data_IF_060028917916
#
_entry.id   IF_060028917916
#
_cell.length_a   1.000
_cell.length_b   1.000
_cell.length_c   1.000
_cell.angle_alpha   90.00
_cell.angle_beta   90.00
_cell.angle_gamma   90.00
#
_symmetry.space_group_name_H-M   'P 1'
#
loop_
_entity.id
_entity.type
_entity.pdbx_description
1 polymer ?
#
# COMPACT_ATOMS: atom_id res chain seq x y z
N UNK A 1 -9.34 6.59 -28.53
CA UNK A 1 -7.96 6.21 -27.78
C UNK A 1 -8.41 5.09 -27.48
N UNK A 2 -8.14 3.52 -27.54
CA UNK A 2 -9.01 2.52 -26.77
C UNK A 2 -7.71 2.56 -25.58
N UNK A 3 -8.10 1.73 -24.39
CA UNK A 3 -7.42 1.76 -23.20
C UNK A 3 -6.35 0.73 -23.43
N UNK A 4 -6.49 -0.36 -24.55
CA UNK A 4 -5.20 -0.93 -24.95
C UNK A 4 -3.46 -0.27 -25.73
N UNK A 5 -4.58 0.71 -26.09
CA UNK A 5 -3.14 1.77 -27.25
C UNK A 5 -3.02 2.91 -25.56
N UNK A 6 -3.71 3.41 -24.94
CA UNK A 6 -3.00 3.87 -23.72
C UNK A 6 -2.26 3.17 -22.63
N UNK A 7 -2.34 2.03 -22.67
CA UNK A 7 -1.51 1.18 -21.50
C UNK A 7 -0.38 1.13 -22.52
N UNK A 8 -0.21 0.25 -24.08
CA UNK A 8 0.70 0.37 -24.27
C UNK A 8 1.79 1.27 -24.51
N UNK A 9 1.07 2.69 -24.75
CA UNK A 9 2.26 4.37 -24.46
C UNK A 9 2.93 4.25 -23.20
N UNK A 10 1.92 4.12 -22.26
CA UNK A 10 2.43 3.93 -20.64
C UNK A 10 3.46 2.99 -20.11
N UNK A 11 3.44 2.31 -20.97
CA UNK A 11 4.44 0.78 -20.55
C UNK A 11 5.80 1.15 -20.78
N UNK A 12 5.93 2.25 -21.30
CA UNK A 12 7.63 2.91 -21.24
C UNK A 12 8.02 3.49 -19.99
N UNK A 13 7.12 4.11 -19.66
CA UNK A 13 7.45 4.75 -18.47
C UNK A 13 7.34 4.07 -16.92
N UNK A 14 6.01 2.98 -17.33
CA UNK A 14 6.16 1.98 -16.24
C UNK A 14 7.44 1.15 -16.07
N UNK A 15 8.26 0.70 -17.01
CA UNK A 15 8.77 0.04 -17.05
C UNK A 15 10.33 -0.26 -16.53
N UNK A 16 11.00 0.57 -15.83
CA UNK A 16 12.11 1.20 -15.14
C UNK A 16 11.63 0.94 -13.77
N UNK A 17 10.62 1.12 -13.49
CA UNK A 17 10.06 1.25 -11.99
C UNK A 17 9.84 -0.98 -11.50
N UNK A 18 8.95 -1.68 -13.02
CA UNK A 18 9.01 -3.14 -12.66
C UNK A 18 10.77 -3.38 -12.81
N UNK A 19 11.73 -3.11 -13.43
CA UNK A 19 12.70 -3.70 -13.76
C UNK A 19 13.31 -3.49 -12.46
N UNK A 20 13.62 -2.32 -11.60
CA UNK A 20 13.65 -2.54 -10.13
C UNK A 20 13.35 -3.34 -8.94
N UNK A 21 11.95 -3.41 -9.26
CA UNK A 21 10.70 -3.93 -8.75
C UNK A 21 11.43 -5.53 -9.01
N UNK A 22 11.72 -5.93 -9.84
CA UNK A 22 11.93 -7.44 -10.46
C UNK A 22 13.47 -7.82 -9.51
N UNK A 23 14.40 -6.71 -9.81
CA UNK A 23 15.40 -6.77 -9.50
C UNK A 23 15.94 -6.89 -7.64
N UNK A 24 15.10 -6.19 -7.14
CA UNK A 24 14.99 -6.25 -5.90
C UNK A 24 14.14 -7.48 -4.97
N UNK A 25 13.19 -8.01 -6.17
CA UNK A 25 12.51 -9.67 -5.40
C UNK A 25 13.10 -10.74 -5.76
N UNK A 26 14.03 -10.72 -6.99
CA UNK A 26 15.30 -11.73 -7.23
C UNK A 26 16.25 -12.03 -6.18
N UNK A 27 16.58 -10.94 -5.46
CA UNK A 27 17.53 -11.45 -3.99
C UNK A 27 16.43 -10.95 -2.81
N UNK A 28 15.28 -10.73 -2.77
CA UNK A 28 14.37 -10.73 -1.57
C UNK A 28 13.63 -12.09 -1.72
N UNK A 29 12.36 -11.81 -2.40
CA UNK A 29 11.46 -12.75 -2.61
C UNK A 29 11.07 -12.93 -3.63
N UNK A 30 11.41 -14.01 -4.96
CA UNK A 30 11.63 -13.88 -6.06
C UNK A 30 10.23 -14.17 -6.44
N UNK A 31 8.95 -14.75 -5.51
CA UNK A 31 7.98 -15.02 -6.10
C UNK A 31 7.24 -13.48 -6.09
N UNK A 32 7.51 -12.82 -5.16
CA UNK A 32 6.49 -11.40 -5.25
C UNK A 32 6.73 -10.34 -6.66
N UNK A 33 8.06 -10.58 -7.41
CA UNK A 33 7.08 -9.94 -8.81
C UNK A 33 8.16 -10.50 -9.89
N UNK A 34 7.62 -11.91 -9.89
CA UNK A 34 8.49 -12.60 -11.04
C UNK A 34 8.85 -12.20 -11.98
N UNK A 35 10.06 -12.43 -13.09
CA UNK A 35 10.31 -12.07 -14.28
C UNK A 35 8.79 -11.89 -15.35
N UNK A 36 9.34 -10.99 -16.30
CA UNK A 36 7.87 -11.30 -17.47
C UNK A 36 8.27 -12.53 -17.95
N UNK A 37 6.89 -13.46 -18.23
CA UNK A 37 6.60 -14.55 -19.34
C UNK A 37 6.97 -15.77 -18.24
N UNK A 38 6.93 -15.18 -16.82
CA UNK A 38 6.85 -16.43 -15.66
C UNK A 38 5.41 -16.79 -15.57
N UNK A 39 5.55 -18.14 -15.67
CA UNK A 39 3.87 -19.16 -15.52
C UNK A 39 3.62 -20.07 -14.11
N UNK A 40 3.22 -20.56 -14.28
CA UNK A 40 3.31 -22.23 -12.89
C UNK A 40 4.09 -22.71 -13.31
N UNK A 41 4.55 -23.08 -14.00
CA UNK A 41 5.57 -24.12 -14.51
C UNK A 41 7.08 -23.75 -14.27
N UNK A 42 7.05 -22.21 -14.34
CA UNK A 42 8.28 -21.77 -14.67
C UNK A 42 8.83 -21.88 -12.51
N UNK A 43 10.21 -22.73 -12.41
CA UNK A 43 11.49 -22.43 -10.99
C UNK A 43 11.48 -21.01 -10.93
N UNK A 44 11.55 -20.94 -10.13
CA UNK A 44 12.01 -19.50 -10.18
C UNK A 44 13.23 -19.66 -9.54
N UNK A 45 14.16 -18.39 -9.48
CA UNK A 45 15.47 -18.50 -8.54
C UNK A 45 15.26 -18.47 -7.04
N UNK A 46 16.12 -19.42 -6.42
CA UNK A 46 16.66 -19.26 -4.97
C UNK A 46 17.44 -18.96 -4.24
N UNK A 47 17.77 -17.94 -3.83
CA UNK A 47 18.59 -17.23 -3.27
C UNK A 47 19.56 -17.95 -2.19
N UNK A 48 20.55 -17.86 -2.44
CA UNK A 48 21.77 -18.37 -1.33
C UNK A 48 21.96 -17.82 0.22
N UNK A 49 20.69 -17.28 0.12
CA UNK A 49 21.03 -16.30 1.69
C UNK A 49 19.40 -15.92 2.24
N UNK A 50 18.62 -16.31 3.59
CA UNK A 50 17.70 -15.60 3.90
C UNK A 50 17.57 -14.42 4.44
N UNK A 51 18.51 -13.62 4.52
CA UNK A 51 18.45 -12.20 4.92
C UNK A 51 17.51 -10.89 4.36
N UNK A 52 17.59 -11.21 2.73
CA UNK A 52 16.76 -10.65 2.37
C UNK A 52 15.13 -10.64 2.88
N UNK A 53 15.00 -11.81 2.38
CA UNK A 53 13.72 -12.39 2.49
C UNK A 53 12.69 -12.62 4.10
N UNK A 54 13.75 -12.42 5.11
CA UNK A 54 13.43 -11.69 6.78
C UNK A 54 13.13 -10.77 6.46
N UNK A 55 14.03 -10.05 6.17
CA UNK A 55 13.96 -8.23 6.19
C UNK A 55 12.94 -7.96 5.47
N UNK A 56 12.39 -8.28 4.40
CA UNK A 56 11.30 -7.68 3.72
C UNK A 56 10.28 -8.47 4.13
N UNK A 57 9.73 -9.67 4.63
CA UNK A 57 9.02 -9.99 5.53
C UNK A 57 9.07 -8.89 7.02
N UNK A 58 10.02 -9.20 7.78
CA UNK A 58 10.29 -7.90 8.72
C UNK A 58 9.21 -6.61 8.78
N UNK A 59 9.92 -5.90 7.68
CA UNK A 59 9.68 -4.55 7.74
C UNK A 59 7.99 -4.54 7.36
N UNK A 60 7.31 -5.50 6.36
CA UNK A 60 6.36 -5.57 5.82
C UNK A 60 5.27 -6.20 7.22
N UNK A 61 5.78 -6.29 8.19
CA UNK A 61 4.64 -7.36 9.13
C UNK A 61 4.95 -6.09 9.70
N UNK A 62 5.93 -5.43 10.61
CA UNK A 62 5.79 -3.94 11.01
C UNK A 62 5.07 -2.53 10.81
N UNK A 63 5.41 -3.11 9.36
CA UNK A 63 4.50 -1.29 8.63
C UNK A 63 2.99 -1.54 8.93
N UNK A 64 2.81 -2.97 8.62
CA UNK A 64 0.94 -3.61 8.71
C UNK A 64 0.54 -3.42 10.12
N UNK A 65 1.51 -3.99 11.53
CA UNK A 65 1.27 -3.51 12.63
C UNK A 65 0.89 -2.22 13.04
N UNK A 66 1.91 -0.92 12.50
CA UNK A 66 1.64 0.45 12.63
C UNK A 66 0.71 1.40 12.25
N UNK A 67 0.32 0.43 11.13
CA UNK A 67 -0.48 1.21 9.70
C UNK A 67 -1.85 0.77 10.43
N UNK A 68 -2.11 -0.34 10.25
CA UNK A 68 -2.91 -1.16 11.10
C UNK A 68 -3.09 -1.81 11.93
N UNK A 69 -3.64 -1.08 13.07
CA UNK A 69 -3.37 -1.92 14.62
C UNK A 69 -4.89 -2.65 14.78
N UNK A 70 -4.30 -3.82 15.58
CA UNK A 70 -5.50 -4.72 15.14
C UNK A 70 -6.77 -4.08 16.33
N UNK A 71 -6.32 -4.12 17.77
CA UNK A 71 -7.19 -3.59 18.63
C UNK A 71 -7.48 -2.32 18.72
N UNK A 72 -7.04 -1.40 17.86
CA UNK A 72 -7.46 -0.01 18.07
C UNK A 72 -7.90 0.46 16.54
N UNK A 73 -8.52 1.85 16.51
CA UNK A 73 -9.05 2.09 15.36
C UNK A 73 -7.92 2.85 14.75
N UNK A 74 -7.71 2.67 12.77
CA UNK A 74 -6.25 3.31 12.34
C UNK A 74 -6.73 4.73 11.90
N UNK A 75 -7.79 5.19 11.75
CA UNK A 75 -7.88 6.87 11.81
C UNK A 75 -9.18 7.10 12.71
N UNK A 76 -9.33 8.38 12.24
CA UNK A 76 -10.64 8.80 13.00
C UNK A 76 -10.84 10.06 12.22
N UNK A 77 -12.10 9.95 12.10
CA UNK A 77 -13.25 11.20 11.68
C UNK A 77 -12.96 12.90 12.23
N UNK A 78 -12.75 13.48 11.80
CA UNK A 78 -13.14 14.84 12.49
C UNK A 78 -14.30 15.82 11.79
N UNK A 79 -14.68 16.53 12.67
CA UNK A 79 -15.97 17.61 11.71
C UNK A 79 -15.05 18.70 11.35
N UNK A 80 -14.95 19.45 10.26
CA UNK A 80 -13.87 20.28 9.93
C UNK A 80 -14.16 21.51 10.73
N UNK A 81 -13.54 22.44 10.78
CA UNK A 81 -13.59 23.84 11.93
C UNK A 81 -14.18 25.00 11.59
N UNK A 82 -14.54 25.08 10.11
CA UNK A 82 -15.59 26.06 9.49
C UNK A 82 -17.36 25.27 10.35
N UNK A 83 -17.03 23.96 10.04
CA UNK A 83 -18.42 23.75 10.87
C UNK A 83 -18.96 23.17 12.05
N UNK A 84 -17.55 22.84 12.83
CA UNK A 84 -17.35 23.02 14.34
C UNK A 84 -17.31 24.42 14.78
N UNK A 85 -17.16 26.00 13.74
CA UNK A 85 -17.41 27.21 14.21
C UNK A 85 -18.47 27.77 13.70
N UNK A 86 -19.40 27.10 13.37
CA UNK A 86 -20.62 27.26 12.51
C UNK A 86 -22.01 26.55 13.70
N UNK A 87 -21.25 25.18 13.65
CA UNK A 87 -22.02 24.43 15.28
C UNK A 87 -22.51 25.08 16.28
N UNK A 88 -21.05 25.76 16.57
CA UNK A 88 -20.88 26.92 18.46
C UNK A 88 -21.73 28.01 17.91
N UNK A 89 -22.00 28.90 16.66
CA UNK A 89 -22.40 30.22 16.33
C UNK A 89 -24.18 29.62 16.79
N UNK A 90 -24.78 28.28 16.16
CA UNK A 90 -26.35 27.88 16.48
C UNK A 90 -26.43 26.98 17.38
N UNK A 91 -25.32 26.97 18.24
CA UNK A 91 -25.89 26.72 19.43
C UNK A 91 -26.56 25.27 19.98
N UNK A 92 -26.13 24.50 19.15
CA UNK A 92 -26.59 22.74 18.62
C UNK A 92 -26.03 22.19 19.56
N UNK A 93 -25.36 21.42 20.54
CA UNK A 93 -24.61 20.54 20.78
C UNK A 93 -24.63 19.19 20.75
N UNK A 94 -25.98 18.75 20.42
CA UNK A 94 -25.76 16.74 19.94
C UNK A 94 -25.37 16.88 18.51
N UNK A 95 -25.12 17.39 17.85
CA UNK A 95 -24.35 17.62 16.53
C UNK A 95 -22.80 16.81 16.82
N UNK A 96 -21.89 17.61 17.92
CA UNK A 96 -20.79 17.63 18.70
C UNK A 96 -20.96 16.16 19.09
N UNK A 97 -21.60 15.69 19.97
CA UNK A 97 -21.21 14.48 20.84
C UNK A 97 -21.10 13.11 19.74
N UNK A 98 -22.16 12.89 18.58
CA UNK A 98 -22.32 11.43 18.38
C UNK A 98 -21.14 11.37 17.18
N UNK A 99 -20.21 12.21 16.68
CA UNK A 99 -19.22 11.96 16.00
C UNK A 99 -17.78 11.86 16.52
N UNK A 100 -17.33 12.11 17.94
CA UNK A 100 -16.71 11.97 18.57
C UNK A 100 -16.02 10.74 19.79
N UNK A 101 -17.44 9.52 19.41
CA UNK A 101 -17.15 7.96 19.95
C UNK A 101 -16.45 7.56 18.65
#
# INVERSE_FOLDING_TARGET
MTAQARYKMLATEREPYLLRGRRNSELTLPSLLPPEGTNAATNLYDPYQSVGSKGVNHLASKLMLALFPPNTPFFRLRLDEKVKAQAEQSGDPEALTDIET
#
